data_IF_789042155848
#
_entry.id   IF_789042155848
#
_cell.length_a   1.000
_cell.length_b   1.000
_cell.length_c   1.000
_cell.angle_alpha   90.00
_cell.angle_beta   90.00
_cell.angle_gamma   90.00
#
_symmetry.space_group_name_H-M   'P 1'
#
loop_
_entity.id
_entity.type
_entity.pdbx_description
1 polymer ?
#
# COMPACT_ATOMS: atom_id res chain seq x y z
N UNK A 1 22.58 15.21 -6.95
CA UNK A 1 22.43 13.90 -7.60
C UNK A 1 21.59 14.08 -8.61
N UNK A 2 22.43 13.20 -9.86
CA UNK A 2 21.50 13.73 -11.02
C UNK A 2 20.19 12.32 -10.98
N UNK A 3 18.89 12.81 -11.14
CA UNK A 3 18.09 11.61 -10.91
C UNK A 3 17.87 11.36 -12.29
N UNK A 4 17.72 10.37 -13.44
CA UNK A 4 17.66 9.57 -14.40
C UNK A 4 15.68 10.19 -14.61
N UNK A 5 15.79 10.63 -15.58
CA UNK A 5 13.57 10.40 -15.69
C UNK A 5 13.16 9.40 -16.48
N UNK A 6 13.55 8.06 -15.84
CA UNK A 6 12.96 6.85 -16.19
C UNK A 6 11.68 6.69 -17.05
N UNK A 7 11.45 6.39 -18.04
CA UNK A 7 9.99 6.35 -18.95
C UNK A 7 9.77 4.42 -18.93
N UNK A 8 10.60 3.74 -18.21
CA UNK A 8 10.64 2.61 -17.97
C UNK A 8 9.81 2.15 -16.77
N UNK A 9 9.46 2.85 -16.10
CA UNK A 9 8.65 2.43 -14.75
C UNK A 9 6.85 2.79 -14.89
N UNK A 10 6.58 1.70 -15.95
CA UNK A 10 4.96 1.75 -16.19
C UNK A 10 4.15 0.44 -15.85
N UNK A 11 3.00 0.03 -15.82
CA UNK A 11 2.26 -1.21 -15.76
C UNK A 11 2.08 -1.40 -17.57
N UNK A 12 1.98 -2.20 -17.77
CA UNK A 12 1.59 -2.55 -19.66
C UNK A 12 -0.08 -2.71 -18.88
N UNK A 13 -0.84 -2.03 -19.87
CA UNK A 13 -2.31 -2.10 -19.78
C UNK A 13 -3.29 -2.00 -18.90
N UNK A 14 -2.38 -1.35 -17.32
CA UNK A 14 -3.01 -0.69 -16.37
C UNK A 14 -2.78 0.84 -16.07
N UNK A 15 -3.29 1.15 -14.85
CA UNK A 15 -2.69 1.89 -13.90
C UNK A 15 -2.03 1.89 -12.75
N UNK A 16 -0.84 2.55 -12.85
CA UNK A 16 -0.20 2.46 -11.15
C UNK A 16 -1.51 3.62 -9.99
N UNK A 17 -1.70 2.53 -9.29
CA UNK A 17 -2.88 3.39 -7.90
C UNK A 17 -1.95 3.69 -6.96
N UNK A 18 -0.77 2.86 -6.50
CA UNK A 18 0.05 3.02 -5.33
C UNK A 18 1.47 2.95 -5.86
N UNK A 19 2.44 3.61 -5.03
CA UNK A 19 4.00 3.48 -4.77
C UNK A 19 4.61 3.48 -3.76
N UNK A 20 5.96 2.61 -3.37
CA UNK A 20 6.42 2.83 -2.62
C UNK A 20 8.06 2.48 -2.45
N UNK A 21 9.04 3.16 -1.75
CA UNK A 21 10.59 3.06 -1.79
C UNK A 21 10.81 2.21 -0.46
N UNK A 22 11.61 0.93 -1.16
CA UNK A 22 11.87 0.11 0.18
C UNK A 22 12.97 1.07 0.93
N UNK A 23 13.14 0.68 2.30
CA UNK A 23 13.90 1.31 3.27
C UNK A 23 15.38 1.42 2.93
N UNK A 24 16.04 1.02 2.15
CA UNK A 24 17.29 0.77 1.54
C UNK A 24 17.81 1.22 0.57
N UNK A 25 16.38 1.89 -0.47
CA UNK A 25 16.53 2.99 -1.21
C UNK A 25 16.79 2.25 -2.45
N UNK A 26 16.92 0.87 -2.41
CA UNK A 26 17.59 0.12 -3.86
C UNK A 26 16.24 -0.52 -4.85
N UNK A 27 15.25 -0.22 -4.57
CA UNK A 27 13.82 -0.90 -4.86
C UNK A 27 12.60 0.10 -4.88
N UNK A 28 12.22 -0.11 -5.87
CA UNK A 28 10.60 0.88 -5.81
C UNK A 28 9.83 -0.41 -5.92
N UNK A 29 8.58 -0.08 -4.98
CA UNK A 29 7.30 -1.40 -5.43
C UNK A 29 6.45 -0.29 -6.25
N UNK A 30 5.65 -0.88 -7.26
CA UNK A 30 4.51 -0.02 -7.78
C UNK A 30 3.72 -1.35 -7.90
N UNK A 31 2.12 -0.83 -7.21
CA UNK A 31 0.94 -1.32 -7.68
C UNK A 31 -0.04 -0.81 -8.49
N UNK A 32 -0.74 -1.80 -8.82
CA UNK A 32 -2.12 -1.14 -9.66
C UNK A 32 -3.13 -2.37 -10.32
N UNK A 33 -3.71 -1.96 -11.34
CA UNK A 33 -4.69 -3.09 -12.76
C UNK A 33 -3.57 -3.89 -13.34
N UNK A 34 -3.28 -4.86 -13.48
CA UNK A 34 -3.08 -5.79 -14.35
C UNK A 34 -3.07 -5.65 -16.03
N UNK A 35 -2.97 -6.25 -16.65
CA UNK A 35 -3.15 -6.03 -18.52
C UNK A 35 -4.38 -7.08 -18.66
N UNK A 36 -4.59 -7.54 -17.80
CA UNK A 36 -5.87 -8.57 -18.06
C UNK A 36 -6.72 -8.10 -16.87
N UNK A 37 -8.25 -7.69 -17.44
CA UNK A 37 -9.43 -6.94 -17.30
C UNK A 37 -9.69 -7.12 -15.98
N UNK A 38 -9.75 -6.64 -14.63
CA UNK A 38 -9.96 -6.86 -13.42
C UNK A 38 -8.77 -7.64 -12.57
N UNK A 39 -7.60 -7.96 -13.41
CA UNK A 39 -6.35 -8.61 -12.04
C UNK A 39 -5.85 -7.86 -11.60
N UNK A 40 -4.84 -7.78 -10.57
CA UNK A 40 -3.61 -6.62 -10.33
C UNK A 40 -2.21 -6.91 -10.35
N UNK A 41 -1.39 -6.26 -10.50
CA UNK A 41 0.11 -6.09 -10.83
C UNK A 41 0.75 -5.41 -9.74
N UNK A 42 1.61 -6.50 -8.91
CA UNK A 42 3.11 -5.86 -8.48
C UNK A 42 4.46 -5.54 -9.16
N UNK A 43 5.14 -4.55 -9.29
CA UNK A 43 5.92 -4.50 -10.12
C UNK A 43 7.25 -4.22 -8.61
N UNK A 44 7.90 -4.65 -8.93
CA UNK A 44 9.24 -4.68 -8.08
C UNK A 44 10.68 -4.09 -8.63
N UNK A 45 10.79 -2.69 -8.91
CA UNK A 45 11.61 -2.05 -9.82
C UNK A 45 13.01 -1.91 -9.13
N UNK A 46 14.16 -1.95 -9.99
CA UNK A 46 15.51 -2.03 -9.08
C UNK A 46 15.50 -0.65 -9.88
N UNK A 47 16.18 0.29 -8.44
CA UNK A 47 16.55 1.68 -8.23
C UNK A 47 17.88 2.00 -9.21
N UNK A 48 18.75 1.47 -8.80
CA UNK A 48 20.48 1.66 -9.37
C UNK A 48 20.09 2.30 -10.70
N UNK A 49 19.62 1.78 -11.70
CA UNK A 49 19.64 2.36 -13.03
C UNK A 49 18.94 3.70 -13.00
N UNK A 50 17.78 4.14 -11.83
CA UNK A 50 17.47 5.55 -11.59
C UNK A 50 18.40 6.70 -11.26
N UNK A 51 19.22 5.92 -10.52
CA UNK A 51 20.37 7.21 -9.36
C UNK A 51 21.85 6.61 -10.42
N UNK A 52 21.98 6.31 -11.09
CA UNK A 52 23.03 5.88 -11.91
C UNK A 52 22.97 6.00 -13.57
N UNK A 53 23.86 6.90 -14.16
CA UNK A 53 24.17 6.30 -15.92
C UNK A 53 24.76 5.18 -16.33
N UNK A 54 25.93 5.00 -15.05
CA UNK A 54 26.59 3.72 -15.47
C UNK A 54 25.58 2.80 -15.05
N UNK A 55 24.98 2.47 -14.44
CA UNK A 55 24.06 0.87 -14.35
C UNK A 55 22.55 1.21 -14.88
N UNK A 56 22.42 2.28 -15.45
CA UNK A 56 21.09 2.58 -16.83
C UNK A 56 21.72 1.91 -18.22
N UNK A 57 22.95 2.13 -18.23
CA UNK A 57 24.11 1.95 -19.76
C UNK A 57 24.13 0.27 -19.14
N UNK A 58 24.22 -0.40 -18.17
CA UNK A 58 24.99 -1.78 -18.03
C UNK A 58 23.71 -2.42 -18.73
N UNK A 59 23.78 -3.51 -18.86
CA UNK A 59 22.48 -4.16 -19.69
C UNK A 59 22.04 -5.79 -18.96
N UNK A 60 23.00 -5.80 -17.96
CA UNK A 60 23.29 -7.18 -17.17
C UNK A 60 22.31 -6.20 -15.88
N UNK A 61 22.36 -5.16 -15.64
CA UNK A 61 21.25 -4.24 -14.52
C UNK A 61 19.70 -4.42 -15.18
N UNK A 62 19.33 -5.69 -14.27
CA UNK A 62 17.78 -5.55 -14.47
C UNK A 62 16.87 -4.97 -13.92
N UNK A 63 16.29 -4.02 -14.67
CA UNK A 63 15.26 -3.03 -14.32
C UNK A 63 13.85 -3.25 -13.48
N UNK A 64 13.53 -4.64 -14.10
CA UNK A 64 12.22 -5.48 -13.43
C UNK A 64 13.54 -6.16 -12.06
N UNK A 65 12.88 -6.23 -11.04
CA UNK A 65 13.20 -7.38 -10.56
C UNK A 65 12.25 -8.65 -10.44
N UNK A 66 11.01 -8.00 -10.00
CA UNK A 66 9.90 -9.39 -9.91
C UNK A 66 8.86 -8.60 -10.47
N UNK A 67 7.66 -9.46 -10.65
CA UNK A 67 6.40 -8.93 -11.21
C UNK A 67 5.67 -10.32 -10.37
N UNK A 68 4.49 -9.56 -9.70
CA UNK A 68 3.76 -10.26 -8.74
C UNK A 68 2.20 -10.55 -9.42
N UNK A 69 1.58 -11.57 -9.47
CA UNK A 69 -0.10 -11.33 -10.07
C UNK A 69 -0.88 -11.52 -9.11
N UNK A 70 -2.16 -10.93 -9.19
CA UNK A 70 -2.72 -10.74 -8.07
C UNK A 70 -3.97 -11.18 -8.23
N UNK A 71 -5.22 -11.63 -8.24
CA UNK A 71 -6.45 -11.81 -9.04
C UNK A 71 -6.95 -10.70 -8.80
N UNK A 72 -7.25 -9.66 -8.23
CA UNK A 72 -8.18 -8.36 -8.39
C UNK A 72 -7.05 -7.45 -8.09
N UNK A 73 -7.95 -6.08 -8.46
CA UNK A 73 -7.00 -4.51 -8.47
C UNK A 73 -6.08 -4.54 -7.21
N UNK A 74 -4.66 -4.14 -7.32
CA UNK A 74 -3.88 -3.77 -6.01
C UNK A 74 -3.85 -2.15 -5.78
N UNK A 75 -4.65 -1.79 -4.65
CA UNK A 75 -4.99 -0.51 -4.26
C UNK A 75 -3.95 0.11 -3.68
N UNK A 76 -3.05 -0.53 -2.79
CA UNK A 76 -2.03 0.17 -2.21
C UNK A 76 -0.62 -0.78 -2.44
N UNK A 77 0.69 -0.46 -2.06
CA UNK A 77 1.67 -1.18 -1.45
C UNK A 77 2.68 -0.59 -0.77
N UNK A 78 2.90 -0.72 0.55
CA UNK A 78 3.95 -0.97 1.49
C UNK A 78 5.03 -1.74 1.59
N UNK A 79 6.24 -1.24 2.07
CA UNK A 79 7.40 -1.92 2.87
C UNK A 79 6.72 -1.75 4.16
N UNK A 80 7.10 -2.65 5.22
CA UNK A 80 7.55 -2.47 6.45
C UNK A 80 8.44 -1.59 6.30
N UNK A 81 8.95 -0.95 7.70
CA UNK A 81 9.69 0.01 7.99
C UNK A 81 11.44 -0.31 8.06
N UNK A 82 11.47 -1.76 8.44
CA UNK A 82 12.75 -2.49 8.56
C UNK A 82 12.81 -3.12 6.97
N UNK A 83 12.08 -3.12 5.84
CA UNK A 83 11.97 -3.94 4.55
C UNK A 83 11.79 -5.14 4.58
N UNK A 84 11.38 -5.96 5.74
CA UNK A 84 11.28 -7.19 5.69
C UNK A 84 10.14 -7.88 4.87
N UNK A 85 9.54 -7.01 4.80
CA UNK A 85 7.59 -7.18 4.78
C UNK A 85 7.22 -6.42 3.51
N UNK A 86 6.35 -6.53 2.53
CA UNK A 86 5.65 -5.82 1.69
C UNK A 86 4.44 -6.18 1.91
N UNK A 87 3.44 -5.11 2.24
CA UNK A 87 2.08 -5.59 2.49
C UNK A 87 1.30 -5.03 1.34
N UNK A 88 0.58 -5.65 0.44
CA UNK A 88 -0.43 -5.00 -0.84
C UNK A 88 -2.23 -5.19 -0.26
N UNK A 89 -2.90 -3.99 -0.81
CA UNK A 89 -4.41 -4.16 0.12
C UNK A 89 -4.90 -4.44 -1.73
N UNK A 90 -5.89 -4.97 -1.86
CA UNK A 90 -6.46 -5.47 -2.73
C UNK A 90 -8.15 -5.32 -2.95
N UNK A 91 -9.01 -5.14 -4.17
CA UNK A 91 -10.59 -4.96 -4.39
C UNK A 91 -10.75 -6.57 -3.91
N UNK A 92 -10.06 -7.73 -4.13
CA UNK A 92 -10.26 -8.99 -3.29
C UNK A 92 -10.79 -9.28 -1.72
N UNK A 93 -10.69 -7.50 -1.01
CA UNK A 93 -10.96 -7.59 0.24
C UNK A 93 -9.98 -7.71 1.14
N UNK A 94 -8.82 -8.19 0.39
CA UNK A 94 -8.26 -8.89 1.58
C UNK A 94 -6.63 -8.03 1.68
N UNK A 95 -5.53 -8.14 2.75
CA UNK A 95 -4.39 -7.83 2.71
C UNK A 95 -3.89 -9.12 2.52
N UNK A 96 -2.18 -9.06 1.24
CA UNK A 96 -1.53 -9.54 1.35
C UNK A 96 0.03 -9.71 1.47
N UNK A 97 0.56 -10.44 2.25
CA UNK A 97 2.25 -9.88 2.81
C UNK A 97 3.14 -10.61 2.20
N UNK A 98 3.89 -10.19 1.84
CA UNK A 98 5.27 -10.88 0.63
C UNK A 98 6.53 -10.74 1.99
N UNK A 99 7.63 -11.41 1.69
CA UNK A 99 8.46 -11.27 1.90
C UNK A 99 9.61 -11.73 1.09
N UNK A 100 10.91 -11.13 0.89
CA UNK A 100 11.69 -11.61 -0.11
C UNK A 100 12.29 -12.80 0.25
N UNK A 101 12.17 -13.41 -0.70
CA UNK A 101 13.06 -14.74 -1.06
C UNK A 101 13.99 -15.39 -1.69
N UNK A 102 14.89 -14.47 -2.24
CA UNK A 102 16.06 -14.54 -2.48
C UNK A 102 16.13 -14.19 -4.06
N UNK A 103 17.00 -14.00 -4.87
CA UNK A 103 17.22 -13.81 -6.40
C UNK A 103 17.53 -15.40 -7.14
N UNK A 104 16.52 -15.55 -8.05
CA UNK A 104 16.13 -16.78 -8.83
C UNK A 104 17.74 -16.54 -9.92
N UNK A 105 18.54 -18.31 -9.47
CA UNK A 105 19.66 -18.18 -9.98
C UNK A 105 19.33 -19.10 -11.22
N UNK A 106 18.21 -19.57 -12.04
CA UNK A 106 17.65 -20.36 -12.88
C UNK A 106 16.83 -19.75 -13.78
N UNK A 107 17.06 -19.45 -15.10
CA UNK A 107 15.68 -18.84 -15.95
C UNK A 107 15.54 -20.71 -16.09
N UNK A 108 14.41 -21.13 -16.03
CA UNK A 108 14.01 -22.03 -16.70
C UNK A 108 13.38 -22.25 -18.10
N UNK A 109 14.57 -22.00 -19.06
CA UNK A 109 14.30 -22.04 -20.60
C UNK A 109 13.51 -23.07 -21.12
N UNK A 110 12.27 -23.15 -20.96
CA UNK A 110 11.34 -24.05 -21.98
C UNK A 110 10.00 -22.78 -22.12
N UNK A 111 10.16 -22.41 -23.46
CA UNK A 111 9.11 -22.12 -24.52
C UNK A 111 8.69 -20.36 -24.17
N UNK A 112 8.94 -20.40 -23.10
CA UNK A 112 8.02 -18.76 -22.61
C UNK A 112 8.69 -17.41 -23.28
N UNK A 113 8.57 -16.23 -23.82
CA UNK A 113 8.81 -15.08 -23.87
C UNK A 113 8.03 -14.12 -22.76
N UNK A 114 8.18 -14.91 -21.76
CA UNK A 114 7.97 -13.92 -20.33
C UNK A 114 9.10 -13.39 -19.39
N UNK A 115 8.59 -12.01 -19.49
CA UNK A 115 9.54 -11.54 -18.49
C UNK A 115 9.69 -12.54 -17.09
N UNK A 116 10.84 -12.62 -17.43
CA UNK A 116 11.29 -13.52 -16.02
C UNK A 116 12.03 -12.65 -14.74
N UNK A 117 11.71 -13.32 -13.53
CA UNK A 117 11.63 -12.58 -12.35
C UNK A 117 13.13 -12.93 -12.04
N UNK A 118 14.10 -11.94 -11.70
CA UNK A 118 15.32 -12.27 -10.95
C UNK A 118 15.24 -12.15 -9.56
N UNK A 119 14.05 -11.93 -8.99
CA UNK A 119 14.07 -12.11 -7.54
C UNK A 119 12.56 -12.62 -7.12
N UNK A 120 12.49 -13.68 -6.07
CA UNK A 120 10.81 -13.80 -5.51
C UNK A 120 10.82 -13.16 -4.47
N UNK A 121 9.22 -13.55 -4.27
CA UNK A 121 8.79 -13.09 -2.86
C UNK A 121 7.46 -13.68 -2.73
N UNK A 122 7.60 -14.29 -1.59
CA UNK A 122 7.06 -15.49 -0.76
C UNK A 122 6.11 -14.75 -0.19
N UNK A 123 4.72 -14.94 -0.78
CA UNK A 123 3.33 -14.85 0.14
C UNK A 123 3.18 -15.66 1.60
N UNK A 124 3.26 -14.97 2.48
CA UNK A 124 3.43 -15.33 4.26
C UNK A 124 2.00 -15.28 4.80
N UNK A 125 1.16 -14.28 4.51
CA UNK A 125 -0.03 -14.24 5.12
C UNK A 125 -0.79 -13.71 4.03
N UNK A 126 -2.46 -13.87 4.43
CA UNK A 126 -3.65 -13.37 3.38
C UNK A 126 -4.50 -13.09 5.16
N UNK A 127 -4.95 -11.65 5.00
CA UNK A 127 -5.73 -11.19 6.17
C UNK A 127 -7.19 -10.77 5.62
N UNK A 128 -8.04 -11.62 5.98
CA UNK A 128 -9.35 -11.66 5.75
C UNK A 128 -9.98 -10.91 6.64
N UNK A 129 -10.09 -9.87 7.12
CA UNK A 129 -10.97 -9.43 7.97
C UNK A 129 -12.29 -8.55 7.60
N UNK A 130 -11.81 -7.71 6.41
CA UNK A 130 -12.66 -6.42 5.62
C UNK A 130 -13.90 -7.26 4.68
N UNK A 131 -15.23 -6.52 4.88
CA UNK A 131 -16.57 -6.63 3.49
C UNK A 131 -16.08 -6.17 2.23
N UNK A 132 -15.61 -5.49 2.32
CA UNK A 132 -15.15 -4.89 1.13
C UNK A 132 -14.04 -4.31 0.50
N UNK A 133 -13.78 -4.01 -0.41
CA UNK A 133 -12.51 -3.52 -0.99
C UNK A 133 -11.28 -2.99 -0.35
N UNK A 134 -10.13 -3.22 0.11
CA UNK A 134 -8.81 -2.61 0.81
C UNK A 134 -8.66 -1.36 0.20
N UNK A 135 -8.50 -0.31 0.90
CA UNK A 135 -8.02 0.93 -0.23
C UNK A 135 -6.49 1.18 0.34
N UNK A 136 -6.39 1.28 1.52
CA UNK A 136 -5.19 1.54 1.95
C UNK A 136 -4.61 0.67 3.05
N UNK A 137 -3.30 0.42 3.28
CA UNK A 137 -2.69 -0.20 4.21
C UNK A 137 -1.19 0.77 3.99
N UNK A 138 -1.18 0.37 5.77
CA UNK A 138 0.18 1.29 6.45
C UNK A 138 1.19 0.28 7.37
N UNK A 139 2.24 0.47 7.46
CA UNK A 139 2.76 -0.14 9.02
C UNK A 139 2.96 1.40 9.91
N UNK A 140 3.09 1.14 10.90
CA UNK A 140 3.30 2.14 11.83
C UNK A 140 5.06 2.20 12.13
N UNK A 141 5.41 3.50 12.15
CA UNK A 141 7.23 3.76 12.09
C UNK A 141 7.88 2.80 12.89
N UNK A 142 7.33 2.79 14.10
CA UNK A 142 8.12 1.91 15.03
C UNK A 142 7.88 0.26 14.96
N UNK A 143 7.23 -0.27 14.16
CA UNK A 143 7.18 -1.67 13.28
C UNK A 143 6.22 -2.17 14.52
N UNK A 144 5.24 -1.85 15.14
CA UNK A 144 4.38 -2.90 16.10
C UNK A 144 3.17 -3.01 15.06
N UNK A 145 2.79 -2.37 14.51
CA UNK A 145 1.62 -2.46 13.57
C UNK A 145 1.23 -2.57 12.43
N UNK A 146 0.26 -3.27 11.91
CA UNK A 146 -0.17 -2.92 10.66
C UNK A 146 -1.54 -2.47 10.56
N UNK A 147 -1.73 -1.25 10.16
CA UNK A 147 -3.08 -0.70 9.45
C UNK A 147 -3.72 -0.71 8.22
N UNK A 148 -5.15 -0.82 7.98
CA UNK A 148 -6.12 -1.45 7.09
C UNK A 148 -6.93 -0.35 6.75
N UNK A 149 -7.19 0.64 5.74
CA UNK A 149 -8.70 0.94 5.66
C UNK A 149 -9.52 0.52 4.43
N UNK A 150 -10.92 0.53 4.44
CA UNK A 150 -11.74 -0.51 3.08
C UNK A 150 -12.85 0.68 3.19
N UNK A 151 -13.53 0.24 1.93
CA UNK A 151 -14.83 0.89 1.51
C UNK A 151 -15.88 0.44 2.62
N UNK A 152 -15.72 -0.43 3.49
CA UNK A 152 -16.84 -1.22 4.28
C UNK A 152 -17.08 -0.12 5.88
N UNK A 153 -15.90 0.92 5.65
CA UNK A 153 -16.33 2.14 6.41
C UNK A 153 -14.92 1.40 7.79
N UNK A 154 -14.53 0.50 8.25
CA UNK A 154 -13.61 -0.21 9.37
C UNK A 154 -12.17 0.33 8.37
N UNK A 155 -11.35 0.62 9.85
CA UNK A 155 -9.84 0.78 10.07
C UNK A 155 -9.75 -0.62 10.65
N UNK A 156 -8.65 -1.55 10.58
CA UNK A 156 -8.38 -2.82 11.40
C UNK A 156 -6.91 -2.92 11.03
N UNK A 157 -6.86 -2.92 12.92
CA UNK A 157 -5.16 -2.89 13.60
C UNK A 157 -4.30 -4.74 13.40
N UNK A 158 -3.07 -5.06 13.48
CA UNK A 158 -2.75 -5.90 13.48
C UNK A 158 -1.46 -5.80 13.91
N UNK A 159 -1.05 -6.74 15.06
CA UNK A 159 0.47 -6.88 15.52
C UNK A 159 1.21 -7.40 14.34
N UNK A 160 1.99 -6.43 14.42
CA UNK A 160 3.04 -6.45 12.78
C UNK A 160 4.15 -7.94 13.07
N UNK A 161 3.98 -8.25 14.48
CA UNK A 161 5.30 -8.87 14.73
C UNK A 161 5.02 -10.29 15.23
N UNK A 162 3.23 -10.33 14.97
CA UNK A 162 2.70 -11.84 14.96
C UNK A 162 1.36 -12.26 14.31
N UNK A 163 1.71 -11.45 12.90
CA UNK A 163 0.10 -11.67 11.68
C UNK A 163 0.24 -13.28 11.88
N UNK A 164 -0.97 -13.70 11.53
CA UNK A 164 -2.37 -12.90 11.47
C UNK A 164 -2.96 -11.86 12.76
N UNK A 165 -2.22 -11.63 13.65
CA UNK A 165 -3.25 -11.16 15.53
C UNK A 165 -4.25 -10.06 15.12
N UNK A 166 -5.06 -10.21 15.06
CA UNK A 166 -5.95 -8.65 15.11
C UNK A 166 -5.43 -8.21 16.59
N UNK A 167 -5.60 -6.53 16.45
CA UNK A 167 -5.64 -5.96 17.99
C UNK A 167 -6.93 -5.25 17.76
N UNK A 168 -7.34 -4.67 17.21
CA UNK A 168 -9.08 -4.06 16.99
C UNK A 168 -9.46 -4.23 15.64
N UNK A 169 -10.51 -3.60 15.25
CA UNK A 169 -11.08 -3.25 14.51
C UNK A 169 -12.21 -1.41 14.89
N UNK A 170 -11.78 -0.76 14.39
CA UNK A 170 -11.87 0.32 14.76
C UNK A 170 -13.32 0.70 13.97
N UNK A 171 -14.60 0.40 14.35
CA UNK A 171 -15.76 0.56 13.22
C UNK A 171 -16.47 1.63 13.94
N UNK A 172 -17.93 1.42 13.68
CA UNK A 172 -19.28 2.55 14.61
C UNK A 172 -19.12 2.33 15.83
N UNK A 173 -19.41 1.12 16.27
CA UNK A 173 -19.47 0.79 17.72
C UNK A 173 -18.19 1.56 18.41
N UNK A 174 -17.41 2.25 17.99
CA UNK A 174 -15.84 2.39 18.68
C UNK A 174 -16.14 4.36 17.90
N UNK A 175 -16.86 4.83 17.53
CA UNK A 175 -16.89 5.87 17.12
C UNK A 175 -16.03 6.11 15.40
N UNK A 176 -15.68 5.12 15.07
CA UNK A 176 -15.24 4.68 13.52
C UNK A 176 -16.04 6.16 12.75
N UNK A 177 -15.62 5.42 11.20
CA UNK A 177 -16.34 6.09 10.34
C UNK A 177 -17.65 6.01 9.76
N UNK A 178 -18.28 6.56 9.05
CA UNK A 178 -19.50 6.14 8.36
C UNK A 178 -19.25 6.39 7.13
N UNK A 179 -18.56 6.23 6.90
CA UNK A 179 -18.29 6.32 5.24
C UNK A 179 -16.90 5.59 4.78
N UNK A 180 -16.46 5.08 3.62
CA UNK A 180 -15.54 4.37 3.22
C UNK A 180 -14.35 5.08 3.82
N UNK A 181 -13.45 4.22 4.36
CA UNK A 181 -12.28 4.94 4.52
C UNK A 181 -10.85 4.77 3.97
N UNK A 182 -10.43 5.88 3.91
CA UNK A 182 -9.60 5.91 2.20
C UNK A 182 -7.68 6.49 2.24
N UNK A 183 -7.44 6.68 3.41
CA UNK A 183 -6.58 6.83 3.61
C UNK A 183 -5.76 6.65 4.94
N UNK A 184 -5.00 6.48 5.52
CA UNK A 184 -4.19 6.28 6.89
C UNK A 184 -2.87 6.57 6.58
N UNK A 185 -2.57 7.08 7.75
CA UNK A 185 -0.97 7.67 8.40
C UNK A 185 -0.76 7.16 10.10
N UNK A 186 0.63 6.93 9.70
CA UNK A 186 1.21 7.26 11.27
C UNK A 186 1.16 7.91 11.72
N UNK A 187 1.64 8.84 12.91
CA UNK A 187 2.51 9.71 13.56
C UNK A 187 3.74 8.80 13.63
N UNK A 188 4.94 9.59 13.58
CA UNK A 188 6.23 8.93 13.52
C UNK A 188 6.83 8.77 14.88
N UNK A 189 6.22 9.14 15.98
CA UNK A 189 6.73 8.49 17.09
C UNK A 189 5.61 6.94 17.75
N UNK A 190 4.84 7.19 16.53
CA UNK A 190 3.56 5.65 17.21
C UNK A 190 2.63 5.97 18.03
N UNK A 191 2.63 7.32 18.25
CA UNK A 191 1.49 7.69 19.13
C UNK A 191 0.01 7.49 18.66
N UNK A 192 0.04 8.17 17.51
CA UNK A 192 -1.75 7.99 16.67
C UNK A 192 -1.01 7.41 15.76
N UNK A 193 -2.79 6.97 15.10
CA UNK A 193 -2.89 6.53 14.20
C UNK A 193 -4.29 7.82 13.33
N UNK A 194 -4.08 8.20 12.31
CA UNK A 194 -4.72 9.17 11.23
C UNK A 194 -5.60 8.05 10.39
N UNK A 195 -6.70 8.12 10.23
CA UNK A 195 -7.47 7.70 9.37
C UNK A 195 -8.60 8.84 8.46
N UNK A 196 -8.10 8.72 7.18
CA UNK A 196 -8.91 9.86 6.29
C UNK A 196 -10.33 9.09 5.72
N UNK A 197 -11.61 9.57 5.84
CA UNK A 197 -12.73 9.10 5.39
C UNK A 197 -13.84 9.67 3.84
N UNK A 198 -14.30 9.35 3.36
CA UNK A 198 -15.55 10.04 2.69
C UNK A 198 -16.46 10.25 3.41
N UNK A 199 -16.49 10.15 4.91
CA UNK A 199 -17.82 10.85 5.54
C UNK A 199 -17.42 12.04 5.90
N UNK A 200 -16.40 12.88 5.33
CA UNK A 200 -16.03 14.47 5.14
C UNK A 200 -14.86 14.56 6.63
N UNK A 201 -14.52 13.61 7.29
CA UNK A 201 -13.49 13.64 8.79
C UNK A 201 -12.33 13.09 8.44
N UNK A 202 -11.16 13.30 9.21
CA UNK A 202 -10.09 12.82 9.63
C UNK A 202 -10.34 12.84 11.11
N UNK A 203 -10.02 11.43 11.76
CA UNK A 203 -9.86 10.93 13.16
C UNK A 203 -8.49 10.46 13.35
N UNK A 204 -8.39 10.99 14.99
CA UNK A 204 -7.20 10.72 15.24
C UNK A 204 -7.42 9.36 16.15
N UNK A 205 -6.32 8.04 16.78
CA UNK A 205 -6.49 7.21 17.39
C UNK A 205 -5.60 7.13 18.15
N UNK A 206 -5.02 6.66 19.96
CA UNK A 206 -4.19 6.63 20.21
C UNK A 206 -3.97 5.33 20.02
N UNK A 207 -2.64 5.01 19.92
CA UNK A 207 -2.20 3.85 19.87
C UNK A 207 -2.47 2.81 21.26
N UNK A 208 -2.49 3.40 22.20
CA UNK A 208 -2.29 2.55 23.93
C UNK A 208 -3.89 2.07 23.79
N UNK A 209 -4.83 2.70 23.73
CA UNK A 209 -6.13 2.39 23.86
C UNK A 209 -7.19 2.56 22.66
N UNK A 210 -6.77 2.72 21.43
CA UNK A 210 -7.31 2.54 20.65
C UNK A 210 -8.64 3.29 20.24
N UNK A 211 -8.96 4.66 21.33
CA UNK A 211 -10.25 5.36 21.54
C UNK A 211 -9.59 6.56 20.08
N UNK A 212 -10.98 6.97 19.75
CA UNK A 212 -10.74 8.47 19.52
C UNK A 212 -10.73 9.17 19.62
N UNK A 213 -9.04 10.12 19.79
CA UNK A 213 -9.00 11.19 20.37
C UNK A 213 -9.52 12.76 19.72
N UNK A 214 -9.41 12.65 18.56
CA UNK A 214 -9.77 13.73 17.89
C UNK A 214 -10.32 13.48 16.44
N UNK A 215 -11.74 14.49 16.00
CA UNK A 215 -12.32 14.30 14.72
C UNK A 215 -12.26 15.42 14.44
N UNK A 216 -11.14 15.57 13.22
CA UNK A 216 -11.04 16.91 12.13
C UNK A 216 -12.28 16.99 11.32
N UNK A 217 -13.22 17.52 11.09
CA UNK A 217 -14.38 18.06 10.08
C UNK A 217 -14.01 19.64 9.12
N UNK A 218 -13.11 20.46 9.42
CA UNK A 218 -12.48 21.27 8.86
C UNK A 218 -10.97 20.97 7.81
N UNK A 219 -11.40 21.68 6.66
CA UNK A 219 -12.36 22.50 6.00
C UNK A 219 -13.39 21.86 5.29
N UNK A 220 -14.06 20.33 5.55
CA UNK A 220 -14.84 19.86 5.18
C UNK A 220 -16.39 20.59 4.91
N UNK A 221 -16.19 21.27 5.67
CA UNK A 221 -17.84 22.19 6.49
C UNK A 221 -17.63 23.37 4.87
N UNK A 222 -19.39 22.81 4.12
CA UNK A 222 -19.08 23.48 2.35
C UNK A 222 -18.98 24.89 3.36
N UNK A 223 -18.35 25.99 2.18
CA UNK A 223 -19.08 27.56 2.23
C UNK A 223 -20.18 27.43 2.47
N UNK A 224 -20.57 28.58 3.68
CA UNK A 224 -22.32 28.77 3.79
C UNK A 224 -22.48 29.55 2.72
N UNK A 225 -23.35 28.97 1.67
CA UNK A 225 -24.33 29.39 0.83
C UNK A 225 -24.90 30.85 1.20
N UNK A 226 -24.24 31.81 0.55
CA UNK A 226 -24.72 32.83 0.75
C UNK A 226 -25.94 32.68 -0.22
N UNK A 227 -27.11 32.63 0.64
CA UNK A 227 -28.29 33.06 0.01
C UNK A 227 -29.42 33.10 1.07
N UNK A 228 -29.86 33.91 1.53
CA UNK A 228 -30.71 34.63 1.49
C UNK A 228 -30.85 36.26 2.16
N UNK A 229 -31.51 37.09 2.57
CA UNK A 229 -32.16 37.61 2.09
C UNK A 229 -32.54 39.35 1.90
N UNK A 230 -31.95 40.53 1.13
CA UNK A 230 -32.91 41.41 1.59
C UNK A 230 -33.64 42.02 -0.08
N UNK A 231 -34.65 42.17 -0.11
CA UNK A 231 -35.70 42.83 -1.02
C UNK A 231 -35.37 44.30 -1.06
#
# INVERSE_FOLDING_TARGET
MHLTNPTWVHHEGGAIYSVDIHPTMDRLATCGQGDVGGCGLVIIWNLRPIQSEKAYADTACHKVLARIQHQAGVNCVRWSHDGALLACASDDKVITIYEYGGRVQSAGSIGSKTVTNVEKYRLTHTLHTHSMEVLSVEWSSDGRYLASASMDNTVVVWNAKKLPERIVVLDSSRGGHNGPVKGLSWDPIGKYLATQSADKSLRLWTTDSWQCDTVITKPFSQPLSVLQATK
#
